data_IF_220290560050
#
_entry.id   IF_220290560050
#
_cell.length_a   1.000
_cell.length_b   1.000
_cell.length_c   1.000
_cell.angle_alpha   90.00
_cell.angle_beta   90.00
_cell.angle_gamma   90.00
#
_symmetry.space_group_name_H-M   'P 1'
#
loop_
_entity.id
_entity.type
_entity.pdbx_description
1 polymer ?
#
# COMPACT_ATOMS: atom_id res chain seq x y z
N UNK A 1 4.92 -4.74 -16.21
CA UNK A 1 5.80 -3.96 -16.41
C UNK A 1 5.15 -3.19 -17.93
N UNK A 2 4.00 -2.83 -18.27
CA UNK A 2 2.93 -2.25 -19.52
C UNK A 2 2.57 -1.14 -18.96
N UNK A 3 1.49 -0.64 -17.51
CA UNK A 3 0.57 0.05 -17.79
C UNK A 3 0.92 1.41 -17.20
N UNK A 4 2.09 1.30 -16.62
CA UNK A 4 2.38 3.21 -16.29
C UNK A 4 3.06 3.87 -17.63
N UNK A 5 3.29 3.31 -18.91
CA UNK A 5 3.05 4.40 -19.78
C UNK A 5 2.67 4.97 -20.72
N UNK A 6 1.20 4.48 -20.57
CA UNK A 6 0.15 5.12 -21.50
C UNK A 6 -0.67 6.80 -20.46
N UNK A 7 -0.34 6.78 -19.47
CA UNK A 7 -1.37 7.59 -18.55
C UNK A 7 -1.23 9.04 -18.68
N UNK A 8 0.09 9.01 -19.29
CA UNK A 8 0.81 11.04 -19.37
C UNK A 8 1.48 11.28 -18.31
N UNK A 9 1.48 10.58 -16.96
CA UNK A 9 2.01 10.85 -15.89
C UNK A 9 3.20 10.14 -15.52
N UNK A 10 4.29 10.92 -15.25
CA UNK A 10 5.44 10.31 -14.84
C UNK A 10 5.58 8.91 -14.02
N UNK A 11 6.03 8.00 -14.84
CA UNK A 11 6.47 6.56 -14.18
C UNK A 11 6.29 6.34 -12.41
N UNK A 12 6.97 7.66 -12.11
CA UNK A 12 7.38 7.71 -10.72
C UNK A 12 6.40 8.03 -9.73
N UNK A 13 5.32 8.53 -10.30
CA UNK A 13 4.04 8.90 -9.57
C UNK A 13 2.99 7.34 -9.20
N UNK A 14 3.27 6.01 -9.98
CA UNK A 14 2.47 5.17 -9.52
C UNK A 14 3.37 4.11 -9.40
N UNK A 15 4.73 4.22 -9.32
CA UNK A 15 5.25 3.31 -8.91
C UNK A 15 6.78 3.68 -7.45
N UNK A 16 7.51 2.98 -6.68
CA UNK A 16 7.69 3.09 -5.58
C UNK A 16 9.06 2.26 -6.82
N UNK A 17 10.19 2.35 -6.79
CA UNK A 17 11.15 1.68 -7.31
C UNK A 17 11.38 0.05 -6.43
N UNK A 18 11.91 -1.00 -6.57
CA UNK A 18 11.73 -2.06 -5.59
C UNK A 18 12.72 -2.39 -4.56
N UNK A 19 13.64 -1.55 -4.97
CA UNK A 19 15.09 -1.30 -4.29
C UNK A 19 14.75 -0.49 -2.97
N UNK A 20 14.53 1.00 -3.22
CA UNK A 20 13.36 1.73 -2.23
C UNK A 20 12.47 1.01 -1.70
N UNK A 21 11.79 0.73 -2.15
CA UNK A 21 10.70 -0.29 -1.43
C UNK A 21 11.37 -1.13 -0.10
N UNK A 22 11.91 -2.18 -0.47
CA UNK A 22 12.90 -2.96 0.32
C UNK A 22 13.64 -2.56 1.30
N UNK A 23 14.19 -1.39 1.04
CA UNK A 23 15.04 -0.84 2.30
C UNK A 23 13.97 -0.08 3.05
N UNK A 24 13.19 0.43 2.80
CA UNK A 24 11.61 1.02 4.03
C UNK A 24 11.78 0.18 4.60
N UNK A 25 11.02 -1.07 4.09
CA UNK A 25 10.47 -2.01 4.27
C UNK A 25 11.43 -2.41 6.04
N UNK A 26 12.80 -2.71 5.48
CA UNK A 26 13.82 -2.86 6.59
C UNK A 26 13.83 -1.61 7.92
N UNK A 27 14.04 -0.86 7.19
CA UNK A 27 13.84 0.87 8.48
C UNK A 27 12.68 0.46 8.84
N UNK A 28 11.68 0.28 8.58
CA UNK A 28 10.68 -0.06 9.55
C UNK A 28 10.38 -1.25 10.36
N UNK A 29 10.88 -2.59 10.32
CA UNK A 29 11.08 -3.46 10.90
C UNK A 29 10.32 -4.49 10.34
N UNK A 30 9.96 -4.79 8.87
CA UNK A 30 9.01 -5.86 8.55
C UNK A 30 10.55 -6.55 7.79
N UNK A 31 10.47 -7.73 8.38
CA UNK A 31 11.16 -9.10 7.74
C UNK A 31 10.27 -10.56 8.20
N UNK A 32 11.46 -11.26 8.03
CA UNK A 32 10.78 -12.91 7.75
C UNK A 32 10.65 -13.20 9.33
N UNK A 33 10.69 -12.23 10.25
CA UNK A 33 10.11 -12.47 12.00
C UNK A 33 8.82 -11.28 11.85
N UNK A 34 8.64 -10.81 10.69
CA UNK A 34 7.10 -10.17 11.45
C UNK A 34 6.18 -11.06 11.95
N UNK A 35 5.34 -10.54 12.94
CA UNK A 35 4.28 -10.99 13.21
C UNK A 35 3.02 -11.50 12.31
N UNK A 36 2.12 -12.39 12.56
CA UNK A 36 1.26 -12.32 11.74
C UNK A 36 -0.09 -11.76 12.03
N UNK A 37 -0.31 -10.68 13.18
CA UNK A 37 -1.04 -9.51 13.52
C UNK A 37 -0.47 -8.00 13.60
N UNK A 38 0.84 -8.02 12.72
CA UNK A 38 1.24 -6.94 12.08
C UNK A 38 0.53 -6.20 10.92
N UNK A 39 0.51 -4.64 10.87
CA UNK A 39 -0.09 -4.16 9.92
C UNK A 39 0.59 -3.53 9.00
N UNK A 40 0.23 -2.76 7.63
CA UNK A 40 0.90 -2.03 7.27
C UNK A 40 0.02 -0.69 6.53
N UNK A 41 0.24 0.53 6.47
CA UNK A 41 -0.19 1.04 6.45
C UNK A 41 0.35 2.63 5.22
N UNK A 42 0.09 2.84 4.28
CA UNK A 42 0.77 3.78 2.88
C UNK A 42 -0.51 4.69 2.52
N UNK A 43 -0.57 6.22 3.72
CA UNK A 43 -1.82 6.93 2.87
C UNK A 43 -1.76 7.83 1.77
N UNK A 44 -1.12 6.88 1.09
CA UNK A 44 -0.88 7.79 -0.44
C UNK A 44 -0.56 6.41 -1.44
N UNK A 45 -0.99 5.05 -1.50
CA UNK A 45 -0.36 3.82 -1.84
C UNK A 45 -0.25 3.95 -3.45
N UNK A 46 -0.61 4.86 -4.24
CA UNK A 46 -0.86 4.74 -5.78
C UNK A 46 -0.72 3.54 -6.11
N UNK A 47 -0.26 2.94 -7.16
CA UNK A 47 -0.62 1.00 -7.32
C UNK A 47 -0.83 0.35 -5.92
N UNK A 48 -0.28 0.79 -4.58
CA UNK A 48 -0.15 -0.49 -4.17
C UNK A 48 1.41 -1.20 -3.76
N UNK A 49 2.02 -0.77 -4.82
CA UNK A 49 3.32 -1.30 -5.42
C UNK A 49 4.44 -1.45 -4.09
N UNK A 50 4.69 -0.40 -3.44
CA UNK A 50 5.61 -0.30 -2.02
C UNK A 50 4.91 -1.10 -0.87
N UNK A 51 3.09 -1.31 -0.75
CA UNK A 51 2.84 -2.40 0.29
C UNK A 51 2.81 -3.62 -0.27
N UNK A 52 2.74 -4.24 -1.44
CA UNK A 52 3.51 -5.18 -2.02
C UNK A 52 4.61 -5.72 -1.68
N UNK A 53 5.85 -4.93 -1.63
CA UNK A 53 7.44 -4.84 -1.60
C UNK A 53 6.89 -5.28 -0.19
N UNK A 54 6.29 -4.27 0.85
CA UNK A 54 6.35 -4.63 2.21
C UNK A 54 6.10 -6.11 2.85
N UNK A 55 5.07 -6.58 1.99
CA UNK A 55 4.59 -8.26 2.02
C UNK A 55 5.34 -8.92 1.82
N UNK A 56 6.12 -9.04 0.53
CA UNK A 56 6.85 -9.45 0.25
C UNK A 56 7.95 -10.41 0.98
N UNK A 57 8.50 -8.96 1.72
CA UNK A 57 9.52 -8.82 3.31
C UNK A 57 8.93 -9.69 4.31
N UNK A 58 7.46 -10.18 4.46
CA UNK A 58 6.83 -10.73 5.43
C UNK A 58 6.31 -11.95 5.01
N UNK A 59 6.80 -12.98 4.62
CA UNK A 59 6.44 -14.33 4.39
C UNK A 59 5.49 -14.93 4.96
N UNK A 60 5.41 -14.88 6.24
CA UNK A 60 4.03 -15.16 7.41
C UNK A 60 2.89 -14.53 6.79
N UNK A 61 3.16 -13.38 6.25
CA UNK A 61 1.82 -12.30 6.11
C UNK A 61 1.95 -11.42 7.03
N UNK A 62 1.07 -10.43 6.80
CA UNK A 62 0.70 -8.63 7.24
C UNK A 62 -0.91 -8.30 6.94
N UNK A 63 -1.17 -7.69 7.39
CA UNK A 63 -2.61 -7.01 7.03
C UNK A 63 -1.98 -5.63 5.99
N UNK A 64 -2.47 -5.61 5.08
CA UNK A 64 -2.24 -4.32 4.47
C UNK A 64 -3.39 -3.49 4.10
N UNK A 65 -2.97 -2.20 4.37
CA UNK A 65 -4.18 -0.50 4.16
C UNK A 65 -3.57 0.10 3.21
N UNK A 66 -4.32 0.84 3.07
CA UNK A 66 -4.19 1.51 1.63
C UNK A 66 -4.93 2.77 1.16
N UNK A 67 -4.68 3.71 1.13
CA UNK A 67 -5.35 5.15 1.11
C UNK A 67 -4.81 5.84 -0.54
N UNK A 68 -5.69 5.99 -1.66
CA UNK A 68 -5.25 6.61 -2.77
C UNK A 68 -6.28 7.35 -3.09
N UNK A 69 -6.32 9.22 -3.32
CA UNK A 69 -7.01 10.15 -4.04
C UNK A 69 -7.53 9.74 -5.50
N UNK A 70 -7.04 9.04 -6.15
CA UNK A 70 -7.49 9.17 -7.73
C UNK A 70 -8.31 7.72 -7.90
N UNK A 71 -9.37 7.27 -8.24
CA UNK A 71 -10.34 6.42 -8.53
C UNK A 71 -9.42 5.32 -9.17
N UNK A 72 -9.20 5.83 -10.56
CA UNK A 72 -8.38 4.41 -11.42
C UNK A 72 -7.09 3.94 -10.74
N UNK A 73 -6.01 5.11 -10.30
CA UNK A 73 -4.93 4.56 -9.37
C UNK A 73 -5.67 3.34 -8.46
N UNK A 74 -6.37 4.28 -7.64
CA UNK A 74 -7.12 3.11 -5.97
C UNK A 74 -7.48 2.01 -6.53
N UNK A 75 -8.42 1.49 -7.62
CA UNK A 75 -8.85 0.44 -8.58
C UNK A 75 -7.25 -0.22 -8.83
N UNK A 76 -6.67 0.11 -9.94
CA UNK A 76 -5.00 -0.57 -10.24
C UNK A 76 -4.65 -1.19 -8.54
N UNK A 77 -5.18 -0.55 -7.40
CA UNK A 77 -4.29 -0.76 -6.30
C UNK A 77 -4.63 -2.29 -5.89
N UNK A 78 -6.55 -2.06 -5.92
CA UNK A 78 -7.21 -3.21 -5.58
C UNK A 78 -6.58 -4.23 -6.27
N UNK A 79 -6.37 -4.25 -7.65
CA UNK A 79 -6.48 -5.03 -8.45
C UNK A 79 -4.94 -5.99 -8.33
N UNK A 80 -3.96 -4.82 -8.01
CA UNK A 80 -2.91 -5.31 -7.89
C UNK A 80 -2.68 -6.32 -7.06
N UNK A 81 -3.24 -6.22 -5.33
CA UNK A 81 -3.35 -6.94 -4.54
C UNK A 81 -3.98 -8.08 -4.74
N UNK A 82 -4.73 -8.08 -5.37
CA UNK A 82 -5.58 -9.92 -5.58
C UNK A 82 -4.85 -9.89 -6.84
N UNK A 83 -3.99 -9.92 -7.67
CA UNK A 83 -3.33 -10.66 -8.37
C UNK A 83 -2.06 -11.05 -8.04
N UNK A 84 -1.72 -10.51 -6.72
CA UNK A 84 -0.07 -10.50 -6.18
C UNK A 84 -0.31 -11.27 -4.65
N UNK A 85 -1.72 -12.31 -4.89
CA UNK A 85 -1.99 -12.86 -3.22
C UNK A 85 -2.47 -12.14 -2.19
N UNK A 86 -2.73 -11.53 -2.39
CA UNK A 86 -3.16 -10.29 -1.09
C UNK A 86 -4.63 -9.55 -0.95
N UNK A 87 -5.71 -10.55 -1.48
CA UNK A 87 -6.74 -10.35 -1.51
C UNK A 87 -8.22 -9.59 -0.24
N UNK A 88 -7.10 -9.47 0.93
CA UNK A 88 -7.70 -9.42 2.33
C UNK A 88 -7.34 -7.68 2.15
N UNK A 89 -6.57 -7.09 1.55
CA UNK A 89 -5.89 -6.12 1.58
C UNK A 89 -7.34 -4.85 1.51
N UNK A 90 -7.10 -4.11 1.75
CA UNK A 90 -8.06 -3.25 2.06
C UNK A 90 -7.77 -1.75 1.87
N UNK A 91 -7.65 -0.76 0.50
CA UNK A 91 -7.52 -0.09 -0.40
C UNK A 91 -8.95 0.73 -0.65
N UNK A 92 -8.62 1.90 0.14
CA UNK A 92 -9.58 3.55 -0.20
C UNK A 92 -9.06 4.11 -0.93
N UNK A 93 -10.12 4.48 -1.67
CA UNK A 93 -10.20 5.62 -2.43
C UNK A 93 -10.84 6.94 -1.67
N UNK A 94 -9.98 7.96 -1.22
CA UNK A 94 -10.42 9.04 -0.88
C UNK A 94 -8.81 9.99 -0.64
N UNK A 95 -9.38 11.59 -0.23
CA UNK A 95 -8.03 12.15 -0.04
C UNK A 95 -7.68 12.45 1.14
N UNK A 96 -6.60 11.62 1.60
CA UNK A 96 -5.83 11.72 3.16
C UNK A 96 -6.11 12.60 3.89
N UNK A 97 -5.75 13.85 3.63
CA UNK A 97 -5.63 15.31 4.76
C UNK A 97 -7.00 15.40 4.69
N UNK A 98 -7.88 15.63 3.93
CA UNK A 98 -9.19 16.09 3.71
C UNK A 98 -10.66 15.43 4.04
N UNK A 99 -10.31 13.63 3.64
CA UNK A 99 -10.75 12.67 4.15
C UNK A 99 -10.29 11.11 4.46
N UNK A 100 -9.14 11.38 5.66
CA UNK A 100 -8.86 9.77 6.20
C UNK A 100 -9.89 9.04 6.67
N UNK A 101 -9.70 7.88 5.87
CA UNK A 101 -10.55 7.03 5.94
C UNK A 101 -10.29 5.99 7.21
N UNK A 102 -8.68 5.72 7.67
CA UNK A 102 -8.45 5.30 8.62
C UNK A 102 -8.72 6.20 10.01
N UNK A 103 -9.94 5.57 10.81
CA UNK A 103 -9.57 6.18 12.01
C UNK A 103 -10.16 5.57 13.05
N UNK A 104 -10.11 5.32 14.12
CA UNK A 104 -10.73 4.49 14.92
C UNK A 104 -11.86 4.86 15.66
N UNK A 105 -12.95 4.48 16.32
CA UNK A 105 -14.53 5.16 16.76
C UNK A 105 -14.31 6.37 17.70
N UNK A 106 -13.29 6.57 18.29
CA UNK A 106 -13.61 7.86 19.09
C UNK A 106 -12.80 8.92 17.90
N UNK A 107 -13.06 8.79 16.80
CA UNK A 107 -12.59 9.33 15.42
C UNK A 107 -10.82 9.86 15.07
N UNK A 108 -10.20 9.40 16.01
CA UNK A 108 -8.90 9.84 15.82
C UNK A 108 -8.19 8.84 14.88
N UNK A 109 -7.29 9.32 13.92
CA UNK A 109 -6.18 8.25 13.09
C UNK A 109 -5.77 7.04 13.67
N UNK A 110 -5.99 6.06 13.18
CA UNK A 110 -5.92 4.92 13.67
C UNK A 110 -4.40 4.61 13.43
N UNK A 111 -3.76 4.36 14.28
CA UNK A 111 -2.24 3.89 14.10
C UNK A 111 -2.23 1.95 13.85
N UNK A 112 -0.86 2.37 13.02
CA UNK A 112 -0.61 0.92 12.25
C UNK A 112 0.42 0.22 12.74
#
# INVERSE_FOLDING_TARGET
RHFATESGKSKGQFYTPSEVSRILSKVIGIDSNTSQDATVYDPTCGSGSLLLKASDEAPRGLSIFGQEMDNATSALARMNMILHNNATAKIWKGNTIADPQWKEANGQLKAF
#
